data_IF_762043885815
#
_entry.id   IF_762043885815
#
_cell.length_a   1.000
_cell.length_b   1.000
_cell.length_c   1.000
_cell.angle_alpha   90.00
_cell.angle_beta   90.00
_cell.angle_gamma   90.00
#
_symmetry.space_group_name_H-M   'P 1'
#
loop_
_entity.id
_entity.type
_entity.pdbx_description
1 polymer ?
#
# COMPACT_ATOMS: atom_id res chain seq x y z
N UNK A 1 6.55 3.55 1.14
CA UNK A 1 5.65 3.66 2.19
C UNK A 1 4.39 3.69 0.73
N UNK A 2 3.34 3.28 0.54
CA UNK A 2 2.58 3.36 -0.20
C UNK A 2 1.48 4.27 -0.30
N UNK A 3 1.17 4.31 1.40
CA UNK A 3 -0.36 5.18 2.35
C UNK A 3 0.07 6.68 2.33
N UNK A 4 1.52 7.18 2.27
CA UNK A 4 2.03 8.06 2.00
C UNK A 4 1.52 9.26 0.79
N UNK A 5 1.69 8.43 -0.43
CA UNK A 5 1.27 8.60 -1.67
C UNK A 5 -0.56 9.42 -1.45
N UNK A 6 -1.04 8.80 -0.36
CA UNK A 6 -2.74 8.61 -0.80
C UNK A 6 -2.64 10.07 0.89
N UNK A 7 -1.98 10.60 1.19
CA UNK A 7 -1.65 11.05 2.98
C UNK A 7 -2.96 10.17 3.61
N UNK A 8 -2.68 9.04 3.76
CA UNK A 8 -3.46 8.09 4.68
C UNK A 8 -3.28 7.50 5.57
N UNK A 9 -3.00 7.71 7.02
CA UNK A 9 -3.06 6.79 8.16
C UNK A 9 -3.29 5.37 8.14
N UNK A 10 -2.39 4.66 9.12
CA UNK A 10 -2.84 3.45 9.70
C UNK A 10 -4.32 3.02 9.35
N UNK A 11 -5.24 3.89 9.81
CA UNK A 11 -6.65 3.77 10.05
C UNK A 11 -7.23 3.59 8.67
N UNK A 12 -7.06 4.87 7.62
CA UNK A 12 -7.59 4.52 6.41
C UNK A 12 -7.36 3.41 5.64
N UNK A 13 -5.73 3.06 5.44
CA UNK A 13 -5.86 1.77 5.21
C UNK A 13 -6.22 0.49 5.90
N UNK A 14 -6.21 0.71 7.13
CA UNK A 14 -7.29 -0.54 7.91
C UNK A 14 -8.18 -0.32 7.34
N UNK A 15 -9.10 0.49 7.24
CA UNK A 15 -10.41 0.50 6.91
C UNK A 15 -10.68 0.07 5.69
N UNK A 16 -9.84 0.57 4.70
CA UNK A 16 -9.87 0.27 2.87
C UNK A 16 -9.56 -1.18 3.01
N UNK A 17 -8.58 -1.47 3.30
CA UNK A 17 -7.99 -3.42 3.09
C UNK A 17 -8.62 -3.91 4.16
N UNK A 18 -9.31 -4.04 5.12
CA UNK A 18 -10.47 -4.72 6.32
C UNK A 18 -8.81 -5.85 6.83
N UNK A 19 -7.88 -4.82 6.78
CA UNK A 19 -6.61 -5.68 7.95
C UNK A 19 -6.90 -4.35 9.30
N UNK A 20 -6.33 -5.41 10.42
CA UNK A 20 -6.22 -4.99 11.39
C UNK A 20 -4.67 -3.94 10.99
N UNK A 21 -4.93 -2.79 12.19
CA UNK A 21 -3.50 -1.73 12.02
C UNK A 21 -2.38 -2.21 12.66
N UNK A 22 -2.38 -3.14 13.75
CA UNK A 22 -1.12 -3.94 14.10
C UNK A 22 -0.44 -4.94 13.50
N UNK A 23 -1.40 -5.27 12.32
CA UNK A 23 -0.80 -6.38 11.03
C UNK A 23 0.10 -5.32 10.09
N UNK A 24 -0.64 -4.35 9.90
CA UNK A 24 -0.21 -3.46 8.75
C UNK A 24 1.23 -2.32 9.27
N UNK A 25 1.20 -1.95 10.84
CA UNK A 25 2.43 -1.37 11.54
C UNK A 25 3.25 -2.51 11.27
N UNK A 26 3.52 -3.62 11.85
CA UNK A 26 4.40 -5.05 11.62
C UNK A 26 5.24 -5.35 10.25
N UNK A 27 3.83 -5.04 8.74
CA UNK A 27 4.37 -4.85 7.58
C UNK A 27 5.39 -3.71 7.46
N UNK A 28 4.93 -2.74 7.91
CA UNK A 28 5.84 -1.52 7.40
C UNK A 28 7.31 -1.56 8.33
N UNK A 29 7.33 -2.24 9.41
CA UNK A 29 8.59 -2.00 10.14
C UNK A 29 9.22 -3.42 9.94
N UNK A 30 8.36 -4.15 8.72
CA UNK A 30 9.38 -5.51 8.09
C UNK A 30 9.55 -6.28 9.43
N UNK A 31 9.06 -6.18 10.13
CA UNK A 31 8.87 -7.26 11.57
C UNK A 31 7.88 -8.83 11.15
N UNK A 32 7.08 -8.70 9.74
CA UNK A 32 6.35 -9.51 9.62
C UNK A 32 5.86 -9.79 8.59
N UNK A 33 6.39 -10.54 7.49
CA UNK A 33 6.05 -10.86 6.44
C UNK A 33 4.94 -12.20 5.65
N UNK A 34 4.99 -12.33 7.03
CA UNK A 34 4.06 -14.31 6.22
C UNK A 34 2.58 -14.11 6.35
N UNK A 35 1.80 -13.08 5.62
CA UNK A 35 0.69 -13.07 4.98
C UNK A 35 0.46 -12.46 3.58
N UNK A 36 0.76 -13.24 2.79
CA UNK A 36 0.80 -12.72 1.32
C UNK A 36 -0.52 -12.22 0.95
N UNK A 37 -1.93 -12.80 1.47
CA UNK A 37 -2.85 -12.70 1.20
C UNK A 37 -3.29 -11.59 1.50
N UNK A 38 -2.78 -11.03 2.90
CA UNK A 38 -2.93 -9.70 3.35
C UNK A 38 -2.15 -8.72 2.83
N UNK A 39 -0.84 -8.84 2.19
CA UNK A 39 -0.21 -7.94 1.38
C UNK A 39 -0.78 -7.90 0.20
N UNK A 40 -2.14 -8.32 -0.43
CA UNK A 40 -2.90 -9.04 -1.93
C UNK A 40 -3.60 -7.84 -1.15
N UNK A 41 -4.47 -7.88 -0.44
CA UNK A 41 -6.03 -7.20 0.21
C UNK A 41 -5.09 -5.49 0.40
N UNK A 42 -4.29 -5.73 0.78
CA UNK A 42 -3.71 -3.92 0.88
C UNK A 42 -3.30 -3.59 0.12
N UNK A 43 -2.61 -4.14 -1.05
CA UNK A 43 -2.08 -3.41 -2.39
C UNK A 43 -3.58 -3.83 -3.33
N UNK A 44 -4.25 -4.35 -3.20
CA UNK A 44 -5.61 -4.00 -3.91
C UNK A 44 -6.63 -2.40 -3.01
N UNK A 45 -6.70 -2.64 -1.96
CA UNK A 45 -7.27 -1.28 -1.35
C UNK A 45 -6.29 0.09 -2.25
N UNK A 46 -5.48 -0.03 -2.20
CA UNK A 46 -4.46 1.34 -2.72
C UNK A 46 -4.59 1.30 -3.61
N UNK A 47 -4.47 -0.13 -4.78
CA UNK A 47 -4.83 0.47 -6.00
C UNK A 47 -6.13 0.59 -7.04
N UNK A 48 -7.43 0.75 -5.55
CA UNK A 48 -8.33 1.06 -5.21
C UNK A 48 -8.46 2.47 -5.42
N UNK A 49 -7.87 2.99 -4.80
CA UNK A 49 -7.45 4.54 -4.40
C UNK A 49 -6.88 5.01 -4.95
N UNK A 50 -6.15 4.20 -6.27
CA UNK A 50 -5.41 5.28 -7.54
C UNK A 50 -4.27 5.13 -7.10
N UNK A 51 -3.09 4.39 -5.99
CA UNK A 51 -2.08 4.19 -6.28
C UNK A 51 -1.48 3.10 -7.16
N UNK A 52 -0.73 3.21 -8.44
CA UNK A 52 0.14 2.16 -9.08
C UNK A 52 1.43 1.86 -8.34
N UNK A 53 1.60 0.11 -7.97
CA UNK A 53 2.39 -0.61 -7.46
C UNK A 53 3.03 -0.61 -8.93
N UNK A 54 4.57 -0.50 -9.67
CA UNK A 54 4.77 -0.66 -10.47
C UNK A 54 6.01 -1.67 -9.92
N UNK A 55 6.18 -2.98 -10.17
CA UNK A 55 7.00 -4.03 -10.08
C UNK A 55 8.48 -3.82 -10.75
N UNK A 56 9.67 -4.14 -9.64
CA UNK A 56 10.82 -3.70 -9.75
C UNK A 56 11.20 -4.39 -10.89
N UNK A 57 11.49 -3.20 -11.54
CA UNK A 57 12.42 -3.58 -13.03
C UNK A 57 14.12 -3.21 -12.69
N UNK A 58 14.33 -3.58 -11.94
CA UNK A 58 15.98 -4.10 -11.29
C UNK A 58 16.46 -2.83 -10.64
N UNK A 59 16.12 -2.01 -9.44
CA UNK A 59 16.65 -0.44 -8.75
C UNK A 59 15.41 -0.31 -7.65
N UNK A 60 14.73 -1.61 -6.67
CA UNK A 60 14.42 -1.49 -5.47
C UNK A 60 12.80 -1.30 -5.98
N UNK A 61 11.92 -1.78 -5.09
CA UNK A 61 10.63 -1.28 -5.02
C UNK A 61 10.05 0.16 -4.78
N UNK A 62 9.76 0.83 -5.83
CA UNK A 62 8.96 2.20 -6.04
C UNK A 62 7.74 2.28 -5.64
N UNK A 63 6.74 3.57 -5.69
CA UNK A 63 5.25 3.99 -5.24
C UNK A 63 5.46 4.58 -6.49
N UNK A 64 4.18 4.91 -7.58
CA UNK A 64 3.75 6.27 -8.02
C UNK A 64 2.31 6.62 -7.74
N UNK A 65 2.21 7.55 -7.86
CA UNK A 65 0.99 7.75 -8.27
C UNK A 65 0.45 8.19 -9.20
N UNK A 66 -1.23 8.17 -9.58
CA UNK A 66 -1.33 8.12 -11.20
C UNK A 66 -1.44 9.55 -11.07
N UNK A 67 -0.69 10.30 -12.14
CA UNK A 67 -0.96 11.43 -12.46
C UNK A 67 -2.45 11.78 -13.35
N UNK A 68 -3.31 12.11 -12.23
CA UNK A 68 -4.43 12.62 -12.79
C UNK A 68 -4.26 13.72 -14.49
N UNK A 69 -4.94 13.45 -15.72
CA UNK A 69 -4.66 14.23 -16.26
C UNK A 69 -5.50 15.55 -16.03
N UNK A 70 -4.41 16.27 -15.84
CA UNK A 70 -5.30 17.96 -15.89
C UNK A 70 -5.03 18.24 -17.69
N UNK A 71 -6.03 18.84 -17.65
CA UNK A 71 -6.50 19.86 -18.67
C UNK A 71 -5.37 20.70 -19.79
#
# INVERSE_FOLDING_TARGET
MARAALNWSLADLASAAGVHRNTISNFETGKYAGDQEKLAVMRAALEAAGVVFIPENGGGPGVRLRKNADV
#
